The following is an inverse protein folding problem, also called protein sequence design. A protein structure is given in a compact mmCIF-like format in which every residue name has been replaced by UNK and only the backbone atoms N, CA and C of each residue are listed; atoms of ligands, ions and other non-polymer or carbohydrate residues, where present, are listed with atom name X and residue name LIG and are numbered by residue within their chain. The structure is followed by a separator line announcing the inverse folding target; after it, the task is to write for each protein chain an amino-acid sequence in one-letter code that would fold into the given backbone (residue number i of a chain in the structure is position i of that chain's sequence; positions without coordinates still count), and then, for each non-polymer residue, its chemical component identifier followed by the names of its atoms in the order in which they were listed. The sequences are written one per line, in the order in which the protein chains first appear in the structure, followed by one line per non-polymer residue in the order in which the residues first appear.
data_IF_333514689468
#
_entry.id   IF_333514689468
#
_cell.length_a   1.000
_cell.length_b   1.000
_cell.length_c   1.000
_cell.angle_alpha   90.00
_cell.angle_beta   90.00
_cell.angle_gamma   90.00
#
_symmetry.space_group_name_H-M   'P 1'
#
loop_
_entity.id
_entity.type
_entity.pdbx_description
1 polymer ?
#
# COMPACT_ATOMS: atom_id res chain seq x y z
N UNK A 1 6.81 13.21 -39.22
CA UNK A 1 6.91 13.95 -38.26
C UNK A 1 6.16 15.34 -38.53
N UNK A 2 4.39 15.17 -38.32
CA UNK A 2 3.50 16.17 -38.29
C UNK A 2 2.96 16.13 -37.33
N UNK A 3 3.08 15.50 -35.91
CA UNK A 3 2.15 15.76 -34.92
C UNK A 3 1.76 17.37 -34.76
N UNK A 4 0.19 17.29 -35.19
CA UNK A 4 0.19 19.19 -34.52
C UNK A 4 0.35 19.58 -33.08
N UNK A 5 1.34 20.30 -33.10
CA UNK A 5 1.30 20.76 -31.30
C UNK A 5 0.08 21.34 -31.01
N UNK A 6 -0.71 20.17 -29.78
CA UNK A 6 -1.96 20.74 -29.47
C UNK A 6 -1.94 21.43 -28.11
N UNK A 7 -2.31 22.77 -27.98
CA UNK A 7 -1.67 24.02 -27.10
C UNK A 7 -2.85 24.18 -26.41
N UNK A 8 -2.86 24.58 -24.44
CA UNK A 8 -3.68 24.53 -23.79
C UNK A 8 -3.72 25.75 -23.56
N UNK A 9 -4.51 26.64 -23.54
CA UNK A 9 -4.54 28.31 -23.62
C UNK A 9 -5.62 28.12 -22.27
N UNK A 10 -4.92 28.67 -21.10
CA UNK A 10 -6.14 29.23 -20.22
C UNK A 10 -6.02 30.30 -19.03
N UNK A 11 -6.64 30.71 -18.35
CA UNK A 11 -6.87 32.20 -17.48
C UNK A 11 -5.53 31.99 -16.91
N UNK A 12 -4.74 33.49 -16.52
CA UNK A 12 -3.76 33.48 -15.59
C UNK A 12 -4.18 33.99 -14.66
N UNK A 13 -3.92 33.25 -13.35
CA UNK A 13 -4.38 33.06 -11.96
C UNK A 13 -3.51 33.58 -11.22
N UNK A 14 -3.72 34.84 -10.17
CA UNK A 14 -2.36 35.17 -8.98
C UNK A 14 -2.85 34.75 -7.70
N UNK A 15 -1.35 34.23 -7.21
CA UNK A 15 -1.69 34.31 -5.66
C UNK A 15 -0.48 33.08 -5.38
N UNK A 16 -0.18 32.29 -4.27
CA UNK A 16 0.36 31.45 -3.89
C UNK A 16 0.24 29.98 -4.61
N UNK A 17 1.19 28.95 -4.73
CA UNK A 17 0.99 28.09 -4.75
C UNK A 17 0.79 27.11 -3.97
N UNK A 18 -0.26 25.93 -3.76
CA UNK A 18 -0.46 25.39 -2.86
C UNK A 18 -0.44 24.17 -3.56
N UNK A 19 -0.42 22.58 -2.85
CA UNK A 19 -1.00 21.82 -2.61
C UNK A 19 -1.78 20.95 -1.46
N UNK A 20 -2.98 20.67 -1.87
CA UNK A 20 -3.65 19.35 -0.92
C UNK A 20 -3.46 18.43 -1.51
N UNK A 21 -3.32 17.43 -0.62
CA UNK A 21 -3.05 16.25 -0.61
C UNK A 21 -4.40 15.45 0.21
N UNK A 22 -5.19 14.05 -0.59
CA UNK A 22 -6.40 13.57 -0.15
C UNK A 22 -6.15 12.67 0.08
N UNK A 23 -5.81 11.11 0.87
CA UNK A 23 -6.07 10.06 0.98
C UNK A 23 -7.21 9.10 1.04
N UNK A 24 -7.69 8.22 0.20
CA UNK A 24 -8.77 7.67 0.44
C UNK A 24 -10.38 8.63 0.55
N UNK A 25 -10.06 9.32 -0.28
CA UNK A 25 -10.96 10.50 -0.45
C UNK A 25 -10.96 11.29 0.74
N UNK A 26 -10.12 11.51 1.74
CA UNK A 26 -10.61 12.55 2.81
C UNK A 26 -8.98 13.28 2.50
N UNK A 27 -9.16 14.34 3.28
CA UNK A 27 -7.78 15.42 2.87
C UNK A 27 -7.00 14.96 4.14
N UNK A 28 -5.63 15.09 3.96
CA UNK A 28 -4.92 15.30 4.82
C UNK A 28 -3.86 15.78 5.25
N UNK A 29 -3.58 16.45 4.12
CA UNK A 29 -2.38 17.82 4.46
C UNK A 29 -2.02 18.66 3.52
N UNK A 30 -1.81 19.97 3.59
CA UNK A 30 -1.72 20.83 2.58
C UNK A 30 -0.14 21.47 2.93
N UNK A 31 0.54 21.97 1.69
CA UNK A 31 1.65 22.30 1.81
C UNK A 31 1.91 23.73 0.84
N UNK A 32 1.45 24.74 1.12
CA UNK A 32 2.72 25.89 0.12
C UNK A 32 3.75 25.78 -0.79
N UNK A 33 3.87 25.76 -1.68
CA UNK A 33 5.65 25.87 -2.25
C UNK A 33 5.78 26.90 -2.75
N UNK A 34 7.00 27.85 -2.74
CA UNK A 34 7.66 29.13 -2.80
C UNK A 34 8.56 28.66 -3.83
N UNK A 35 9.02 29.43 -4.71
CA UNK A 35 9.87 28.69 -6.14
C UNK A 35 11.72 29.46 -5.00
N UNK A 36 12.18 28.67 -5.52
CA UNK A 36 13.44 28.85 -5.02
C UNK A 36 13.71 30.59 -4.87
N UNK A 37 14.64 31.36 -3.74
CA UNK A 37 14.74 32.54 -3.66
C UNK A 37 15.91 32.57 -2.74
N UNK A 38 16.82 34.18 -3.11
CA UNK A 38 17.75 34.30 -2.09
C UNK A 38 17.32 35.50 -1.31
N UNK A 39 17.97 35.88 -0.06
CA UNK A 39 17.75 37.74 0.19
C UNK A 39 19.19 38.06 0.72
N UNK A 40 19.09 38.84 0.06
CA UNK A 40 20.15 40.44 -0.44
C UNK A 40 20.66 40.41 2.08
N UNK A 41 22.16 40.42 1.39
CA UNK A 41 22.75 41.04 2.41
C UNK A 41 23.00 42.45 2.21
N UNK A 42 23.21 43.04 1.34
CA UNK A 42 24.13 44.49 0.90
C UNK A 42 25.19 44.27 0.26
N UNK A 43 25.71 43.30 0.04
CA UNK A 43 27.77 42.86 -0.09
C UNK A 43 27.40 41.86 -0.91
N UNK A 44 27.10 40.94 -0.71
CA UNK A 44 27.16 39.51 -1.90
C UNK A 44 26.70 39.66 -2.60
N UNK A 45 26.67 38.49 -3.83
CA UNK A 45 26.36 38.78 -5.10
C UNK A 45 24.91 37.60 -5.51
N UNK A 46 24.34 37.70 -6.02
CA UNK A 46 23.60 36.46 -6.16
C UNK A 46 23.98 35.44 -5.96
N UNK A 47 25.50 34.67 -7.13
CA UNK A 47 26.02 34.03 -6.71
C UNK A 47 26.50 33.21 -5.35
N UNK A 48 26.43 34.05 -4.63
CA UNK A 48 27.57 34.36 -3.56
C UNK A 48 26.84 33.29 -2.39
N UNK A 49 25.11 34.25 -2.36
CA UNK A 49 24.15 33.78 -1.92
C UNK A 49 23.29 32.65 -2.07
N UNK A 50 24.21 31.88 -3.13
CA UNK A 50 23.14 30.81 -3.63
C UNK A 50 24.00 29.72 -3.39
N UNK A 51 25.40 29.89 -3.08
CA UNK A 51 26.58 29.05 -2.90
C UNK A 51 26.21 28.51 -0.84
N UNK A 52 26.24 30.09 -1.00
CA UNK A 52 26.05 30.12 0.90
C UNK A 52 24.29 29.24 1.14
N UNK A 53 23.45 29.29 0.51
CA UNK A 53 22.04 28.53 0.58
C UNK A 53 22.35 27.20 0.95
N UNK A 54 22.76 26.61 -0.75
CA UNK A 54 23.31 25.60 -1.00
C UNK A 54 24.20 24.42 -0.07
N UNK A 55 25.32 25.35 0.73
CA UNK A 55 25.85 24.74 1.77
C UNK A 55 25.46 24.50 3.14
N UNK A 56 23.61 24.93 3.32
CA UNK A 56 22.91 24.54 4.35
C UNK A 56 23.17 22.60 4.02
N UNK A 57 23.08 22.67 5.60
CA UNK A 57 22.96 20.70 5.66
C UNK A 57 21.18 20.17 5.05
N UNK A 58 20.33 21.09 5.29
CA UNK A 58 18.89 21.05 5.00
C UNK A 58 18.97 20.54 3.56
N UNK A 59 19.70 21.27 2.80
CA UNK A 59 19.96 21.57 1.29
C UNK A 59 20.60 20.57 0.79
N UNK A 60 20.06 18.74 -0.06
CA UNK A 60 20.75 17.87 0.56
C UNK A 60 20.52 17.11 -1.06
N UNK A 61 21.19 16.96 -2.11
CA UNK A 61 21.02 16.10 -3.47
C UNK A 61 20.20 14.86 -3.24
N UNK A 62 19.34 14.85 -2.27
CA UNK A 62 18.62 13.56 -1.67
C UNK A 62 17.23 13.61 -2.37
N UNK A 63 16.33 12.12 -2.74
CA UNK A 63 14.96 12.77 -2.37
C UNK A 63 14.27 12.62 -0.93
N UNK A 64 15.10 12.37 0.09
CA UNK A 64 14.85 12.42 1.54
C UNK A 64 15.28 14.03 1.91
N UNK A 65 15.47 14.62 1.30
CA UNK A 65 15.70 16.01 2.37
C UNK A 65 14.68 16.72 2.31
N UNK A 66 14.56 17.52 3.03
CA UNK A 66 13.73 18.27 3.26
C UNK A 66 13.67 19.40 2.01
N UNK A 67 14.97 20.25 1.88
CA UNK A 67 15.07 21.08 0.52
C UNK A 67 16.39 20.73 -0.79
N UNK A 68 15.91 20.53 -1.75
CA UNK A 68 17.04 20.23 -2.87
C UNK A 68 17.55 21.64 -2.86
N UNK A 69 18.97 20.94 -3.88
CA UNK A 69 19.80 22.57 -4.10
C UNK A 69 19.00 23.67 -5.16
N UNK A 70 19.34 24.41 -4.72
CA UNK A 70 18.97 25.93 -5.75
C UNK A 70 19.71 25.59 -6.88
N UNK A 71 19.22 25.18 -8.30
CA UNK A 71 19.98 24.70 -9.32
C UNK A 71 20.13 26.29 -9.97
N UNK A 72 21.19 26.43 -10.36
CA UNK A 72 21.41 27.60 -11.49
C UNK A 72 21.87 26.81 -12.73
N UNK A 73 20.85 26.93 -13.49
CA UNK A 73 20.55 26.82 -15.04
C UNK A 73 20.19 28.33 -15.90
N UNK A 74 20.02 27.98 -17.23
CA UNK A 74 19.39 28.88 -18.54
C UNK A 74 18.20 29.27 -17.79
N UNK A 75 17.24 28.48 -17.11
CA UNK A 75 16.20 29.38 -16.40
C UNK A 75 15.76 29.99 -15.24
N UNK A 76 16.74 29.63 -14.72
CA UNK A 76 16.95 30.47 -13.39
C UNK A 76 17.35 32.07 -14.33
N UNK A 77 18.66 31.94 -15.00
CA UNK A 77 19.50 33.79 -15.84
C UNK A 77 18.64 33.93 -16.08
N UNK A 78 17.95 33.31 -17.24
CA UNK A 78 16.52 33.99 -18.15
C UNK A 78 15.17 34.89 -17.25
N UNK A 79 14.95 34.38 -16.08
CA UNK A 79 14.51 34.95 -15.28
C UNK A 79 15.03 36.32 -14.11
N UNK A 80 16.20 36.19 -13.61
CA UNK A 80 17.04 36.95 -13.46
C UNK A 80 16.83 38.36 -14.42
N UNK A 81 17.57 37.98 -15.91
CA UNK A 81 17.27 38.91 -16.64
C UNK A 81 16.15 39.88 -16.86
N UNK A 82 14.51 38.88 -16.96
CA UNK A 82 13.38 39.63 -16.49
C UNK A 82 12.96 40.72 -15.64
N UNK A 83 13.45 40.44 -14.78
CA UNK A 83 13.72 41.42 -13.64
C UNK A 83 14.72 42.40 -13.17
N UNK A 84 15.39 42.69 -14.29
CA UNK A 84 16.53 43.66 -14.67
C UNK A 84 17.76 43.05 -13.51
N UNK A 85 18.35 41.76 -13.22
CA UNK A 85 19.02 41.29 -12.61
C UNK A 85 19.93 40.14 -13.05
N UNK A 86 21.49 40.09 -12.62
CA UNK A 86 22.30 39.24 -13.09
C UNK A 86 22.59 38.33 -11.78
N UNK A 87 23.52 37.61 -12.03
CA UNK A 87 24.19 36.46 -10.73
C UNK A 87 24.98 37.39 -9.93
N UNK A 88 25.69 38.52 -10.46
CA UNK A 88 26.67 39.60 -10.23
C UNK A 88 25.99 40.33 -9.54
N UNK A 89 25.03 40.46 -9.99
CA UNK A 89 23.91 41.76 -8.66
C UNK A 89 23.93 41.77 -7.40
N UNK A 90 24.37 43.05 -6.75
CA UNK A 90 24.06 42.64 -4.97
C UNK A 90 23.29 43.17 -4.69
N UNK A 91 22.28 42.33 -3.87
CA UNK A 91 20.81 42.73 -3.61
C UNK A 91 21.16 43.66 -2.22
N UNK A 92 19.53 44.94 -2.23
CA UNK A 92 20.15 45.30 -0.61
C UNK A 92 19.42 44.34 -0.13
N UNK A 93 20.25 44.67 1.81
CA UNK A 93 19.69 44.10 2.51
C UNK A 93 18.64 43.93 3.00
N UNK A 94 17.97 42.64 3.06
CA UNK A 94 16.35 42.55 3.93
C UNK A 94 15.55 41.49 2.84
N UNK A 95 16.21 42.44 1.65
CA UNK A 95 15.47 42.13 -0.22
C UNK A 95 15.57 40.40 -0.43
N UNK A 96 14.34 40.12 -0.29
CA UNK A 96 14.27 38.53 -1.12
C UNK A 96 13.98 39.04 -2.63
N UNK A 97 14.77 37.87 -3.42
CA UNK A 97 14.84 37.69 -4.91
C UNK A 97 14.53 36.52 -5.05
N UNK A 98 13.42 36.32 -6.15
CA UNK A 98 13.21 34.90 -6.42
C UNK A 98 14.06 34.56 -7.75
N UNK A 99 14.40 33.15 -7.86
CA UNK A 99 15.52 32.78 -8.60
C UNK A 99 14.59 32.24 -9.50
N UNK A 100 13.19 31.58 -9.41
CA UNK A 100 12.44 30.97 -10.54
C UNK A 100 10.93 31.21 -10.62
N UNK A 101 9.96 31.57 -11.59
CA UNK A 101 8.87 31.28 -11.42
C UNK A 101 8.05 30.06 -10.76
N UNK A 102 8.29 29.10 -11.09
CA UNK A 102 7.63 27.69 -10.85
C UNK A 102 8.92 27.84 -9.09
N UNK A 103 7.63 27.22 -8.67
CA UNK A 103 8.02 26.29 -7.01
C UNK A 103 8.12 24.72 -7.43
N UNK A 104 9.43 24.92 -7.76
CA UNK A 104 9.86 23.51 -7.85
C UNK A 104 11.06 22.74 -7.19
N UNK A 105 10.15 21.83 -5.97
CA UNK A 105 11.20 21.74 -5.42
C UNK A 105 12.45 20.69 -5.33
N UNK A 106 12.96 20.17 -6.59
CA UNK A 106 13.93 19.76 -7.30
C UNK A 106 14.87 20.82 -7.30
N UNK A 107 14.31 21.86 -8.10
CA UNK A 107 15.30 23.17 -8.33
C UNK A 107 15.23 24.11 -7.10
N UNK A 108 15.30 23.91 -5.84
CA UNK A 108 15.68 24.44 -5.17
C UNK A 108 14.25 25.17 -4.27
N UNK A 109 13.01 24.78 -4.50
CA UNK A 109 11.79 25.53 -3.89
C UNK A 109 11.53 24.89 -2.40
N UNK A 110 10.95 25.27 -1.63
CA UNK A 110 10.91 25.36 -0.54
C UNK A 110 9.17 25.10 0.04
N UNK A 111 8.74 23.84 0.61
CA UNK A 111 7.44 23.55 1.13
C UNK A 111 7.61 23.71 2.52
N UNK A 112 6.72 25.03 2.77
CA UNK A 112 6.17 25.13 3.67
C UNK A 112 4.65 24.64 4.02
N UNK A 113 4.31 23.73 5.38
CA UNK A 113 3.27 23.25 6.10
C UNK A 113 2.11 24.30 6.15
N UNK A 114 0.81 23.77 5.39
CA UNK A 114 -0.14 24.69 5.51
C UNK A 114 -1.59 24.12 5.83
N UNK A 115 -1.14 22.35 6.91
CA UNK A 115 -2.24 22.11 6.99
C UNK A 115 -3.16 22.59 7.42
N UNK A 116 -2.83 23.05 8.77
CA UNK A 116 -3.26 23.11 10.05
C UNK A 116 -4.56 25.14 9.54
N UNK A 117 -3.98 25.43 8.68
CA UNK A 117 -4.63 26.81 7.95
C UNK A 117 -5.32 26.98 7.02
N UNK A 118 -6.28 25.54 6.45
CA UNK A 118 -6.82 25.34 5.34
C UNK A 118 -7.94 25.84 5.74
N UNK A 119 -8.98 26.87 5.19
CA UNK A 119 -10.18 26.85 5.57
C UNK A 119 -11.07 25.47 5.41
N UNK A 120 -11.83 24.90 6.38
CA UNK A 120 -13.02 23.85 5.86
C UNK A 120 -13.82 24.19 4.84
N UNK A 121 -14.25 25.00 4.34
CA UNK A 121 -14.72 24.73 2.54
C UNK A 121 -13.73 24.32 1.92
N UNK A 122 -12.53 24.63 1.76
CA UNK A 122 -11.42 24.68 0.86
C UNK A 122 -11.11 22.62 1.35
N UNK A 123 -11.34 22.38 1.94
CA UNK A 123 -10.68 20.74 2.89
C UNK A 123 -12.41 20.11 2.29
N UNK A 124 -13.73 20.34 2.33
CA UNK A 124 -14.89 19.66 1.41
C UNK A 124 -14.44 19.58 -0.23
N UNK A 125 -14.49 20.65 -0.48
CA UNK A 125 -14.05 21.07 -2.02
C UNK A 125 -12.65 20.25 -2.34
N UNK A 126 -11.59 19.98 -1.64
CA UNK A 126 -10.30 18.92 -2.00
C UNK A 126 -11.04 17.36 -1.74
N UNK A 127 -12.28 16.90 -0.67
CA UNK A 127 -12.95 15.82 -0.98
C UNK A 127 -13.50 15.77 -1.75
N UNK A 128 -14.38 16.49 -1.89
CA UNK A 128 -15.26 16.17 -3.05
C UNK A 128 -14.15 15.87 -4.55
N UNK A 129 -13.42 16.68 -4.53
CA UNK A 129 -12.90 16.25 -6.07
C UNK A 129 -12.08 14.96 -5.63
N UNK A 130 -11.15 14.32 -4.62
CA UNK A 130 -10.72 13.37 -4.52
C UNK A 130 -11.78 12.34 -4.38
N UNK A 131 -13.14 12.03 -4.15
CA UNK A 131 -14.17 11.13 -4.00
C UNK A 131 -14.74 11.13 -6.16
N UNK A 132 -14.41 12.27 -6.37
CA UNK A 132 -15.27 11.94 -7.80
C UNK A 132 -13.94 11.61 -8.48
N UNK A 133 -12.66 11.47 -8.68
CA UNK A 133 -11.81 10.59 -9.25
C UNK A 133 -11.23 9.38 -8.50
N UNK A 134 -11.84 8.98 -7.15
CA UNK A 134 -11.64 7.54 -6.47
C UNK A 134 -10.56 7.08 -6.75
N UNK A 135 -9.49 7.71 -6.73
CA UNK A 135 -8.04 7.57 -6.21
C UNK A 135 -7.66 7.46 -5.03
N UNK A 136 -6.58 6.18 -4.54
CA UNK A 136 -6.13 6.30 -3.26
C UNK A 136 -5.64 7.46 -2.47
N UNK A 137 -4.71 7.87 -4.07
CA UNK A 137 -4.07 9.26 -3.49
C UNK A 137 -3.70 9.98 -4.12
N UNK A 138 -4.17 11.58 -3.46
CA UNK A 138 -4.68 12.71 -4.83
C UNK A 138 -3.61 13.95 -4.38
N UNK A 139 -3.06 14.21 -5.49
CA UNK A 139 -2.40 15.82 -5.03
C UNK A 139 -3.47 17.15 -5.87
N UNK A 140 -4.06 18.24 -5.30
CA UNK A 140 -4.47 19.10 -5.98
C UNK A 140 -3.41 20.01 -6.18
N UNK A 141 -3.58 20.66 -7.38
CA UNK A 141 -2.62 22.31 -7.33
C UNK A 141 -3.51 22.97 -7.05
N UNK A 142 -3.26 23.99 -6.43
CA UNK A 142 -4.06 25.14 -6.14
C UNK A 142 -3.34 26.79 -6.38
N UNK A 143 -3.57 27.42 -6.67
CA UNK A 143 -3.22 28.88 -6.68
C UNK A 143 -4.78 29.65 -6.08
N UNK A 144 -3.95 30.60 -5.29
CA UNK A 144 -5.01 31.03 -4.39
C UNK A 144 -4.21 32.32 -3.53
N UNK A 145 -4.50 33.17 -3.06
CA UNK A 145 -4.20 34.36 -2.22
C UNK A 145 -3.55 33.64 -0.64
N UNK A 146 -4.53 32.81 -0.17
CA UNK A 146 -4.69 31.96 1.36
C UNK A 146 -5.41 30.75 1.23
N UNK A 147 -4.91 29.85 1.70
CA UNK A 147 -5.61 28.55 1.87
C UNK A 147 -6.80 28.76 3.58
N UNK A 148 -6.63 29.89 3.80
CA UNK A 148 -7.58 30.07 5.32
C UNK A 148 -8.67 31.18 4.43
N UNK A 149 -9.27 31.56 3.47
CA UNK A 149 -10.17 31.98 2.95
C UNK A 149 -10.83 30.67 2.55
N UNK A 150 -11.75 30.92 2.22
CA UNK A 150 -13.15 30.09 1.77
C UNK A 150 -12.73 29.86 -0.36
N UNK A 151 -12.95 29.09 -0.33
CA UNK A 151 -12.67 29.18 -2.29
C UNK A 151 -14.11 29.73 -2.83
N UNK A 152 -14.80 30.16 -2.12
CA UNK A 152 -16.35 31.01 -2.75
C UNK A 152 -15.89 32.39 -2.00
N UNK A 153 -14.97 33.07 -1.50
CA UNK A 153 -14.79 34.67 -1.10
C UNK A 153 -13.26 35.04 -1.36
N UNK A 154 -12.64 34.26 -2.55
CA UNK A 154 -11.68 34.55 -2.63
C UNK A 154 -11.10 34.24 -3.90
N UNK A 155 -10.12 34.82 -4.78
CA UNK A 155 -9.61 33.82 -5.99
C UNK A 155 -8.87 32.28 -5.59
N UNK A 156 -9.57 31.78 -5.99
CA UNK A 156 -8.86 30.14 -5.29
C UNK A 156 -9.31 29.41 -7.07
N UNK A 157 -8.19 28.42 -7.54
CA UNK A 157 -8.02 27.94 -9.05
C UNK A 157 -7.80 26.61 -8.95
N UNK A 158 -8.18 25.75 -9.09
CA UNK A 158 -7.46 24.19 -9.14
C UNK A 158 -7.05 24.35 -10.35
N UNK A 159 -5.48 24.15 -10.87
CA UNK A 159 -4.63 24.19 -11.71
C UNK A 159 -4.28 22.76 -12.37
N UNK A 160 -4.05 21.77 -11.09
CA UNK A 160 -3.78 20.45 -11.80
C UNK A 160 -4.15 19.60 -10.91
N UNK A 161 -4.62 18.01 -11.13
CA UNK A 161 -5.04 17.28 -10.61
C UNK A 161 -3.71 15.98 -10.52
N UNK A 162 -3.38 15.31 -9.80
CA UNK A 162 -2.39 14.47 -9.76
C UNK A 162 -2.33 13.30 -9.07
N UNK A 163 -2.59 11.88 -10.27
CA UNK A 163 -2.70 10.91 -9.36
C UNK A 163 -1.43 9.83 -8.57
N UNK A 164 -0.18 10.37 -8.88
CA UNK A 164 0.87 9.79 -7.99
C UNK A 164 1.57 10.98 -7.16
N UNK A 165 0.74 11.58 -6.27
CA UNK A 165 1.54 13.00 -5.97
C UNK A 165 3.14 12.51 -5.44
N UNK A 166 3.97 13.54 -5.01
CA UNK A 166 5.07 13.45 -4.19
C UNK A 166 4.50 13.80 -2.94
N UNK A 167 4.62 12.46 -1.99
CA UNK A 167 4.26 12.96 -0.72
C UNK A 167 5.13 13.31 0.49
N UNK A 168 6.73 13.25 0.16
CA UNK A 168 8.16 14.13 0.60
C UNK A 168 7.94 15.22 1.25
N UNK A 169 7.16 16.03 0.79
CA UNK A 169 7.36 17.44 1.06
C UNK A 169 5.94 17.48 2.54
N UNK A 170 5.15 16.57 2.29
CA UNK A 170 4.17 16.52 3.30
C UNK A 170 5.20 16.06 4.77
N UNK A 171 5.53 15.17 4.66
CA UNK A 171 6.50 14.12 5.68
C UNK A 171 7.38 15.24 6.19
N UNK A 172 8.49 15.85 5.38
CA UNK A 172 9.69 16.53 5.78
C UNK A 172 9.12 18.18 5.01
N UNK A 173 8.31 18.64 5.59
CA UNK A 173 8.58 20.24 4.92
C UNK A 173 9.63 21.23 5.34
N UNK A 174 10.13 22.00 4.54
CA UNK A 174 10.82 22.83 5.08
C UNK A 174 10.97 23.87 6.18
N UNK A 175 9.65 24.20 6.01
CA UNK A 175 8.91 25.21 7.29
C UNK A 175 7.86 24.35 8.01
N UNK A 176 7.21 24.09 9.35
CA UNK A 176 6.07 23.90 10.03
C UNK A 176 5.96 22.17 10.10
N UNK A 177 4.79 21.93 10.19
CA UNK A 177 5.11 20.60 11.16
C UNK A 177 4.78 19.29 9.97
N UNK A 178 5.23 17.92 10.13
CA UNK A 178 5.67 16.79 9.24
C UNK A 178 4.22 16.36 9.51
N UNK A 179 3.49 16.21 8.68
CA UNK A 179 2.53 15.35 8.45
C UNK A 179 2.79 13.81 7.42
N UNK A 180 2.62 12.60 8.64
CA UNK A 180 2.65 10.96 8.30
C UNK A 180 1.72 10.56 7.28
N UNK A 181 1.65 11.29 5.99
CA UNK A 181 1.03 10.84 4.74
C UNK A 181 1.23 8.98 4.74
N UNK A 182 2.00 8.97 4.74
CA UNK A 182 2.47 7.37 4.57
C UNK A 182 1.59 6.67 5.53
N UNK A 183 1.08 7.10 6.44
CA UNK A 183 0.24 5.93 7.66
C UNK A 183 -0.91 6.13 6.85
N UNK A 184 -1.18 7.38 6.53
CA UNK A 184 -2.96 7.20 5.65
C UNK A 184 -2.89 6.22 4.89
N UNK A 185 -1.99 6.32 3.94
CA UNK A 185 -1.87 5.65 2.63
C UNK A 185 -1.98 3.73 2.91
N UNK A 186 -1.26 3.53 4.30
CA UNK A 186 -1.04 2.50 4.41
C UNK A 186 -2.18 1.59 4.83
N UNK A 187 -2.94 2.46 5.92
CA UNK A 187 -4.18 2.40 6.34
C UNK A 187 -5.57 2.41 5.68
N UNK A 188 -4.95 2.33 4.33
CA UNK A 188 -6.13 2.44 3.11
C UNK A 188 -5.96 0.82 2.77
N UNK A 189 -5.05 0.07 3.02
CA UNK A 189 -4.75 -1.27 2.47
C UNK A 189 -4.58 -1.84 3.65
N UNK A 190 -4.56 -1.63 4.67
CA UNK A 190 -4.40 -3.25 5.92
C UNK A 190 -5.51 -2.62 6.77
N UNK A 191 -6.12 -2.80 7.07
CA UNK A 191 -7.06 -2.72 8.08
C UNK A 191 -6.62 -3.12 9.25
N UNK A 192 -6.10 -3.94 9.55
CA UNK A 192 -5.40 -4.12 10.79
C UNK A 192 -3.96 -4.30 10.75
N UNK A 193 -3.47 -4.51 12.28
CA UNK A 193 -1.99 -4.94 12.03
C UNK A 193 -1.77 -6.27 12.39
N UNK A 194 -2.97 -7.51 11.83
CA UNK A 194 -2.77 -8.64 11.51
C UNK A 194 -1.44 -8.74 10.99
N UNK A 195 -1.11 -9.74 11.15
CA UNK A 195 -0.38 -10.93 9.85
C UNK A 195 -1.35 -10.88 8.76
N UNK A 196 -0.98 -10.22 7.78
CA UNK A 196 -2.24 -11.37 6.25
C UNK A 196 -1.69 -12.81 6.23
N UNK A 197 -2.12 -13.37 6.13
CA UNK A 197 -2.10 -14.98 5.51
C UNK A 197 -3.10 -16.03 5.50
N UNK A 198 -3.46 -16.93 4.69
CA UNK A 198 -4.85 -17.41 4.07
C UNK A 198 -4.90 -18.32 4.92
N UNK A 199 -6.03 -19.13 5.01
CA UNK A 199 -6.46 -19.84 5.55
C UNK A 199 -5.94 -20.95 5.48
N UNK A 200 -5.12 -22.47 6.14
CA UNK A 200 -4.59 -23.47 5.45
C UNK A 200 -5.15 -24.64 5.95
N UNK A 201 -5.80 -25.52 5.36
CA UNK A 201 -6.30 -26.77 5.75
C UNK A 201 -5.50 -28.04 5.05
N UNK A 202 -4.90 -28.71 6.46
CA UNK A 202 -4.10 -29.95 6.04
C UNK A 202 -5.11 -31.10 6.71
N UNK A 203 -4.31 -31.72 5.61
CA UNK A 203 -4.91 -33.44 5.66
C UNK A 203 -3.73 -34.17 6.14
N UNK A 204 -3.77 -35.32 6.48
CA UNK A 204 -2.49 -36.28 6.34
C UNK A 204 -3.07 -37.06 4.93
N UNK A 205 -4.59 -37.40 4.55
CA UNK A 205 -4.86 -38.15 3.74
C UNK A 205 -6.15 -37.49 3.19
N UNK A 206 -6.63 -37.25 2.02
CA UNK A 206 -7.96 -36.65 1.47
C UNK A 206 -7.78 -37.80 -0.03
N UNK A 207 -8.75 -37.74 -0.92
CA UNK A 207 -8.98 -38.42 -1.44
C UNK A 207 -9.50 -37.51 -2.95
N UNK A 208 -9.47 -37.80 -4.28
CA UNK A 208 -9.05 -36.54 -5.40
C UNK A 208 -10.87 -36.10 -5.15
N UNK A 209 -11.63 -37.00 -4.78
CA UNK A 209 -13.15 -36.50 -4.78
C UNK A 209 -13.21 -36.00 -3.83
N UNK A 210 -13.26 -36.43 -2.35
CA UNK A 210 -13.12 -34.99 -1.06
C UNK A 210 -12.15 -34.11 -1.06
N UNK A 211 -11.92 -34.03 -1.66
CA UNK A 211 -10.86 -32.62 -2.13
C UNK A 211 -11.18 -31.65 -2.93
N UNK A 212 -12.37 -32.11 -4.05
CA UNK A 212 -12.80 -31.82 -4.99
C UNK A 212 -14.44 -31.00 -4.24
N UNK A 213 -14.96 -31.89 -3.65
CA UNK A 213 -16.08 -31.87 -2.83
C UNK A 213 -15.70 -30.64 -1.60
N UNK A 214 -14.99 -30.76 -1.04
CA UNK A 214 -13.98 -29.54 -0.14
C UNK A 214 -13.78 -28.12 -1.24
N UNK A 215 -13.24 -28.01 -1.60
CA UNK A 215 -13.15 -26.84 -3.02
C UNK A 215 -14.89 -26.91 -3.24
N UNK A 216 -16.12 -27.28 -3.75
CA UNK A 216 -16.74 -27.10 -4.02
C UNK A 216 -17.44 -26.12 -2.56
N UNK A 217 -17.43 -26.59 -1.57
CA UNK A 217 -18.04 -26.06 -0.42
C UNK A 217 -17.60 -25.19 0.26
N UNK A 218 -16.37 -24.77 -0.16
CA UNK A 218 -15.76 -23.48 0.07
C UNK A 218 -16.02 -22.28 -0.65
N UNK A 219 -16.36 -22.60 -2.42
CA UNK A 219 -16.58 -21.67 -3.24
C UNK A 219 -17.43 -21.52 -3.14
N UNK A 220 -19.19 -22.54 -2.39
CA UNK A 220 -20.51 -21.84 -2.23
C UNK A 220 -20.65 -20.82 -1.16
N UNK A 221 -20.01 -20.75 -0.04
CA UNK A 221 -19.47 -20.09 0.80
C UNK A 221 -18.95 -18.35 0.25
N UNK A 222 -17.70 -18.80 0.07
CA UNK A 222 -16.76 -17.80 -1.03
C UNK A 222 -16.45 -17.70 -2.21
N UNK A 223 -17.50 -17.35 -3.21
CA UNK A 223 -17.51 -17.10 -4.83
C UNK A 223 -16.18 -16.74 -4.96
N UNK A 224 -15.64 -15.99 -4.78
CA UNK A 224 -14.63 -14.97 -5.65
C UNK A 224 -13.17 -15.22 -4.54
N UNK A 225 -13.61 -16.41 -4.29
CA UNK A 225 -12.34 -17.08 -3.94
C UNK A 225 -11.09 -17.92 -4.35
N UNK A 226 -9.94 -18.27 -4.78
CA UNK A 226 -9.11 -18.70 -5.50
C UNK A 226 -8.18 -19.67 -4.47
N UNK A 227 -8.91 -20.85 -4.36
CA UNK A 227 -8.10 -21.95 -3.31
C UNK A 227 -7.60 -22.64 -4.39
N UNK A 228 -5.88 -23.14 -3.65
CA UNK A 228 -5.17 -24.09 -4.23
C UNK A 228 -5.29 -25.20 -3.37
N UNK A 229 -5.38 -26.01 -4.14
CA UNK A 229 -5.60 -27.89 -3.18
C UNK A 229 -4.95 -28.49 -3.59
N UNK A 230 -3.98 -29.67 -3.05
CA UNK A 230 -2.99 -30.45 -3.64
C UNK A 230 -3.39 -31.59 -2.92
N UNK A 231 -3.42 -32.62 -3.12
CA UNK A 231 -3.27 -34.22 -2.33
C UNK A 231 -1.99 -35.20 -3.25
N UNK A 232 -1.89 -36.51 -2.90
CA UNK A 232 -0.87 -37.46 -3.30
C UNK A 232 -1.10 -37.61 -5.08
N UNK A 233 -2.53 -36.97 -5.39
CA UNK A 233 -2.87 -38.10 -7.04
C UNK A 233 -2.98 -36.44 -7.63
N UNK A 234 -3.11 -34.97 -6.69
CA UNK A 234 -3.81 -34.46 -8.23
C UNK A 234 -3.23 -32.73 -7.42
N UNK A 235 -3.23 -31.73 -8.27
CA UNK A 235 -3.62 -30.13 -7.83
C UNK A 235 -5.01 -30.00 -8.12
N UNK A 236 -5.00 -29.03 -7.88
CA UNK A 236 -6.13 -27.91 -8.86
C UNK A 236 -6.11 -26.66 -7.89
N UNK A 237 -6.42 -25.92 -8.78
CA UNK A 237 -6.60 -24.58 -8.91
C UNK A 237 -8.45 -23.99 -9.24
N UNK A 238 -9.00 -24.14 -7.79
CA UNK A 238 -10.79 -24.26 -8.06
C UNK A 238 -11.11 -24.96 -8.18
N UNK A 239 -11.78 -25.48 -9.64
CA UNK A 239 -12.05 -27.10 -10.24
C UNK A 239 -11.33 -27.28 -11.40
N UNK A 240 -10.10 -26.37 -11.94
CA UNK A 240 -9.18 -26.49 -12.67
C UNK A 240 -8.09 -27.33 -12.14
N UNK A 241 -8.35 -28.66 -12.78
CA UNK A 241 -7.05 -29.73 -12.52
C UNK A 241 -5.57 -29.33 -13.09
N UNK A 242 -4.76 -29.45 -12.35
CA UNK A 242 -3.24 -28.78 -12.69
C UNK A 242 -2.12 -29.71 -12.88
N UNK A 243 -1.22 -29.82 -13.60
CA UNK A 243 -0.02 -30.76 -13.69
C UNK A 243 0.50 -30.97 -12.32
N UNK A 244 0.69 -32.47 -11.83
CA UNK A 244 0.82 -32.97 -10.96
C UNK A 244 2.52 -33.13 -11.16
N UNK A 245 3.35 -32.11 -10.12
CA UNK A 245 4.67 -32.40 -10.07
C UNK A 245 5.21 -33.42 -9.23
N UNK A 246 6.36 -34.34 -10.01
CA UNK A 246 6.55 -35.49 -9.15
C UNK A 246 7.45 -35.39 -7.82
N UNK A 247 8.12 -33.99 -7.81
CA UNK A 247 8.53 -33.65 -6.58
C UNK A 247 6.86 -32.78 -5.68
N UNK A 248 6.83 -33.12 -4.52
CA UNK A 248 5.44 -33.19 -3.81
C UNK A 248 5.32 -31.45 -3.12
N UNK A 249 6.44 -31.23 -2.65
CA UNK A 249 6.37 -29.87 -2.17
C UNK A 249 6.19 -29.07 -3.67
N UNK A 250 7.13 -28.99 -4.48
CA UNK A 250 6.94 -28.00 -6.05
C UNK A 250 5.29 -28.06 -6.27
N UNK A 251 4.44 -28.67 -5.85
CA UNK A 251 3.56 -28.43 -6.08
C UNK A 251 3.02 -27.13 -5.35
N UNK A 252 3.02 -27.61 -3.34
CA UNK A 252 2.98 -26.44 -2.76
C UNK A 252 3.39 -25.14 -2.96
N UNK A 253 4.70 -25.41 -3.16
CA UNK A 253 5.25 -24.42 -3.43
C UNK A 253 4.49 -22.96 -4.76
N UNK A 254 4.14 -23.98 -5.94
CA UNK A 254 3.43 -22.93 -7.00
C UNK A 254 2.11 -23.06 -6.93
N UNK A 255 1.60 -23.28 -5.74
CA UNK A 255 0.02 -22.89 -5.32
C UNK A 255 0.43 -21.63 -4.26
N UNK A 256 1.41 -21.62 -3.47
CA UNK A 256 1.67 -20.84 -2.62
C UNK A 256 2.28 -19.53 -3.44
N UNK A 257 2.97 -19.52 -5.01
CA UNK A 257 3.12 -18.48 -5.24
C UNK A 257 2.09 -17.75 -6.32
N UNK A 258 0.95 -18.11 -6.29
CA UNK A 258 -0.19 -17.75 -6.76
C UNK A 258 -0.98 -16.63 -6.41
N UNK A 259 -0.73 -14.75 -6.65
CA UNK A 259 -0.76 -14.16 -5.93
C UNK A 259 -2.59 -13.68 -5.36
N UNK A 260 -3.28 -14.27 -6.13
CA UNK A 260 -4.72 -14.82 -5.72
C UNK A 260 -4.99 -15.59 -5.03
N UNK A 261 -4.28 -16.80 -4.41
CA UNK A 261 -4.18 -17.33 -3.86
C UNK A 261 -4.59 -16.96 -2.66
N UNK A 262 -6.40 -17.04 -2.06
CA UNK A 262 -7.34 -17.31 -1.09
C UNK A 262 -7.18 -18.29 0.33
N UNK A 263 -6.67 -19.36 -0.20
CA UNK A 263 -7.20 -20.55 0.52
C UNK A 263 -6.33 -21.86 0.34
N UNK A 264 -5.39 -22.42 1.66
CA UNK A 264 -4.69 -23.76 0.44
C UNK A 264 -5.71 -24.72 1.40
N UNK A 265 -5.54 -25.65 0.84
CA UNK A 265 -5.77 -27.17 0.99
C UNK A 265 -4.61 -28.16 0.46
N UNK A 266 -4.18 -28.82 1.73
CA UNK A 266 -2.53 -29.58 1.27
C UNK A 266 -2.68 -31.12 1.79
N UNK A 267 -2.70 -31.88 1.55
CA UNK A 267 -2.13 -33.40 1.76
C UNK A 267 -0.84 -33.15 1.92
N UNK A 268 -0.90 -33.62 3.93
CA UNK A 268 1.06 -34.28 4.01
C UNK A 268 0.82 -36.04 4.82
N UNK A 269 0.86 -36.53 3.43
CA UNK A 269 1.19 -38.04 4.55
C UNK A 269 2.91 -38.05 4.92
N UNK A 270 2.97 -39.34 6.01
CA UNK A 270 4.21 -39.15 6.15
C UNK A 270 5.36 -39.41 5.54
N UNK A 271 5.69 -40.01 4.38
CA UNK A 271 6.58 -40.25 3.62
C UNK A 271 7.31 -38.78 2.77
N UNK A 272 6.10 -37.79 3.07
CA UNK A 272 6.76 -36.38 2.52
C UNK A 272 6.87 -35.95 3.46
N UNK A 273 6.40 -35.83 5.06
CA UNK A 273 6.87 -35.49 5.91
C UNK A 273 7.84 -35.67 6.80
N UNK A 274 8.37 -36.98 6.58
CA UNK A 274 9.93 -38.12 6.55
C UNK A 274 11.09 -37.04 5.93
N UNK A 275 10.64 -37.26 4.38
CA UNK A 275 11.81 -36.94 3.32
C UNK A 275 11.96 -35.20 3.76
N UNK A 276 11.07 -34.95 3.32
CA UNK A 276 11.50 -33.43 2.82
C UNK A 276 10.65 -32.24 3.92
N UNK A 277 9.82 -32.78 4.61
CA UNK A 277 8.84 -31.86 5.57
C UNK A 277 8.02 -30.97 5.15
N UNK A 278 6.66 -30.12 5.93
CA UNK A 278 5.98 -29.48 5.19
C UNK A 278 6.52 -27.85 4.63
N UNK A 279 5.85 -27.24 3.67
CA UNK A 279 6.49 -26.42 2.98
C UNK A 279 6.13 -24.39 3.39
N UNK A 280 4.83 -24.76 4.82
CA UNK A 280 4.29 -23.51 5.15
C UNK A 280 4.55 -24.17 6.76
N UNK A 281 4.03 -22.77 7.67
CA UNK A 281 4.24 -22.86 8.97
C UNK A 281 2.62 -22.72 9.57
N UNK A 282 2.21 -23.56 10.60
CA UNK A 282 0.73 -23.22 10.80
C UNK A 282 0.37 -23.64 10.13
N UNK A 283 -1.04 -24.51 10.56
CA UNK A 283 -2.35 -24.70 9.77
C UNK A 283 -3.80 -24.37 10.94
N UNK A 284 -4.81 -23.90 9.77
CA UNK A 284 -5.80 -22.88 10.51
C UNK A 284 -6.52 -24.13 11.04
N UNK A 285 -6.56 -25.36 10.25
CA UNK A 285 -7.63 -26.44 10.57
C UNK A 285 -6.16 -27.88 10.03
N UNK A 286 -6.40 -28.80 10.76
CA UNK A 286 -5.81 -30.57 10.66
C UNK A 286 -6.56 -31.27 10.41
N UNK A 287 -7.35 -32.03 9.43
CA UNK A 287 -7.83 -33.23 9.43
C UNK A 287 -6.80 -34.71 9.19
N UNK A 288 -6.84 -35.36 10.15
CA UNK A 288 -6.22 -36.42 10.31
C UNK A 288 -7.48 -37.93 10.62
N UNK A 289 -7.26 -38.72 9.26
CA UNK A 289 -8.06 -40.12 9.27
C UNK A 289 -6.98 -41.45 9.49
N UNK A 290 -7.21 -41.83 10.60
CA UNK A 290 -6.00 -43.04 11.31
C UNK A 290 -4.37 -42.59 11.41
N UNK A 291 -4.55 -41.44 11.36
CA UNK A 291 -2.40 -41.06 11.90
C UNK A 291 -2.31 -41.97 12.31
N UNK A 292 -0.38 -42.25 11.64
CA UNK A 292 0.84 -42.78 12.38
C UNK A 292 1.13 -41.91 13.13
N UNK A 293 2.08 -42.30 14.28
CA UNK A 293 2.55 -41.33 14.51
C UNK A 293 3.47 -40.15 14.34
N UNK A 294 3.87 -40.50 13.15
CA UNK A 294 4.58 -39.31 11.99
C UNK A 294 3.57 -38.12 12.16
N UNK A 295 2.27 -38.98 10.97
CA UNK A 295 1.64 -37.77 10.88
C UNK A 295 0.78 -36.75 11.65
N UNK A 296 1.05 -37.34 13.37
CA UNK A 296 0.49 -36.95 14.40
C UNK A 296 1.13 -35.65 14.28
N UNK A 297 2.26 -35.92 14.00
CA UNK A 297 3.14 -34.36 14.14
C UNK A 297 2.93 -33.19 13.92
N UNK A 298 1.53 -33.20 12.51
CA UNK A 298 0.75 -32.03 11.85
C UNK A 298 0.00 -31.29 12.60
N UNK A 299 -0.29 -32.05 14.12
CA UNK A 299 -1.21 -31.42 15.30
C UNK A 299 -0.07 -30.14 15.89
N UNK A 300 1.37 -30.35 16.01
CA UNK A 300 2.10 -29.24 16.44
C UNK A 300 2.37 -28.51 15.89
N UNK A 301 2.28 -28.39 14.52
CA UNK A 301 2.37 -27.20 13.75
C UNK A 301 0.90 -26.55 13.10
N UNK A 302 0.10 -26.08 14.55
CA UNK A 302 -1.13 -25.16 13.90
C UNK A 302 -1.28 -23.79 15.05
N UNK A 303 -1.98 -23.20 14.52
CA UNK A 303 -2.27 -21.98 15.02
C UNK A 303 -3.23 -21.91 16.07
N UNK A 304 -2.92 -21.13 17.20
CA UNK A 304 -3.20 -21.04 18.49
C UNK A 304 -4.96 -21.27 18.86
N UNK A 305 -5.74 -20.64 17.66
CA UNK A 305 -6.92 -21.02 17.98
C UNK A 305 -7.65 -22.13 16.41
N UNK A 306 -7.04 -23.21 15.99
CA UNK A 306 -6.89 -23.87 14.61
C UNK A 306 -7.87 -24.74 15.67
N UNK A 307 -8.47 -25.67 14.79
CA UNK A 307 -9.61 -26.52 14.82
C UNK A 307 -8.73 -28.40 14.44
N UNK A 308 -8.42 -29.06 15.07
CA UNK A 308 -7.94 -30.54 14.97
C UNK A 308 -8.82 -31.34 14.72
N UNK A 309 -9.19 -32.17 13.84
CA UNK A 309 -10.04 -33.41 13.68
C UNK A 309 -9.03 -34.75 13.66
N UNK A 310 -9.57 -35.55 14.75
CA UNK A 310 -8.88 -36.89 14.22
C UNK A 310 -9.84 -38.26 14.26
N UNK A 311 -9.98 -38.94 13.66
CA UNK A 311 -11.05 -40.50 13.47
C UNK A 311 -9.76 -41.63 13.51
N UNK A 312 -9.94 -42.35 14.88
CA UNK A 312 -9.05 -43.49 14.97
C UNK A 312 -10.63 -44.47 14.92
N UNK A 313 -10.53 -45.04 13.71
CA UNK A 313 -11.29 -45.90 13.88
C UNK A 313 -12.59 -45.39 12.99
N UNK A 314 -13.72 -45.54 14.16
CA UNK A 314 -15.29 -44.86 13.53
C UNK A 314 -15.28 -44.01 15.11
N UNK A 315 -13.93 -43.23 15.95
CA UNK A 315 -14.23 -42.45 16.75
C UNK A 315 -13.37 -41.19 16.11
N UNK A 316 -14.34 -40.49 16.48
CA UNK A 316 -13.96 -38.59 15.85
C UNK A 316 -13.71 -38.19 17.19
N UNK A 317 -12.45 -36.87 17.12
CA UNK A 317 -12.22 -36.39 18.24
C UNK A 317 -12.11 -34.91 17.56
N UNK A 318 -12.58 -33.83 17.83
CA UNK A 318 -12.89 -32.37 17.80
C UNK A 318 -11.97 -31.79 18.80
N UNK A 319 -11.15 -31.24 18.29
CA UNK A 319 -10.21 -29.99 19.71
C UNK A 319 -10.35 -28.45 18.86
N UNK A 320 -10.86 -27.68 19.33
CA UNK A 320 -11.03 -26.00 19.12
C UNK A 320 -11.13 -25.38 20.58
N UNK A 321 -10.14 -24.30 20.50
CA UNK A 321 -10.53 -23.35 21.32
C UNK A 321 -10.02 -24.00 22.99
N UNK A 322 -9.17 -24.37 22.76
CA UNK A 322 -9.31 -25.28 24.23
C UNK A 322 -10.59 -26.88 24.94
N UNK A 323 -11.73 -26.76 23.85
CA UNK A 323 -12.68 -27.64 23.68
C UNK A 323 -12.73 -28.66 23.31
N UNK A 324 -13.27 -29.52 23.88
CA UNK A 324 -12.40 -31.38 23.16
C UNK A 324 -14.26 -31.88 23.00
N UNK A 325 -14.77 -32.27 22.12
CA UNK A 325 -15.52 -33.09 21.24
C UNK A 325 -15.50 -34.63 21.01
N UNK A 326 -15.59 -35.64 21.54
CA UNK A 326 -15.62 -36.97 21.19
C UNK A 326 -17.39 -37.59 20.63
N UNK A 327 -16.90 -38.21 19.52
CA UNK A 327 -18.27 -39.05 19.04
C UNK A 327 -17.82 -40.22 18.40
N UNK A 328 -18.55 -41.49 17.86
CA UNK A 328 -18.68 -42.45 17.29
C UNK A 328 -19.47 -42.23 16.10
N UNK A 329 -18.73 -41.73 14.57
CA UNK A 329 -19.38 -41.78 13.35
C UNK A 329 -20.23 -43.22 13.20
N UNK A 330 -21.30 -42.77 13.11
CA UNK A 330 -22.01 -43.80 12.20
C UNK A 330 -21.56 -44.78 11.39
N UNK A 331 -21.98 -46.30 10.85
CA UNK A 331 -21.56 -46.90 9.98
C UNK A 331 -21.42 -46.54 8.44
N UNK A 332 -22.63 -45.71 8.14
CA UNK A 332 -22.58 -44.71 7.02
C UNK A 332 -22.48 -43.61 6.82
N UNK A 333 -22.08 -42.87 7.81
CA UNK A 333 -21.63 -41.48 8.25
C UNK A 333 -20.68 -41.44 7.46
N UNK A 334 -19.99 -40.61 6.25
CA UNK A 334 -19.16 -40.11 5.52
C UNK A 334 -18.43 -39.03 6.68
N UNK A 335 -17.58 -39.30 6.81
CA UNK A 335 -15.76 -38.61 7.62
C UNK A 335 -15.89 -37.20 6.65
N UNK A 336 -16.23 -36.82 5.87
CA UNK A 336 -16.14 -36.04 4.81
C UNK A 336 -16.92 -35.25 5.39
N UNK A 337 -18.29 -35.29 5.78
CA UNK A 337 -19.30 -34.04 6.38
C UNK A 337 -18.97 -33.79 7.84
N UNK A 338 -17.73 -34.16 8.45
CA UNK A 338 -17.41 -33.81 9.93
C UNK A 338 -16.51 -32.85 9.69
N UNK A 339 -15.16 -32.70 8.60
CA UNK A 339 -14.71 -31.78 8.47
C UNK A 339 -15.08 -30.85 7.84
N UNK A 340 -16.41 -30.40 6.85
CA UNK A 340 -16.57 -29.43 6.00
C UNK A 340 -17.87 -28.82 6.77
N UNK A 341 -18.31 -29.64 7.51
CA UNK A 341 -18.68 -29.04 8.57
C UNK A 341 -17.76 -27.72 10.03
N UNK A 342 -16.60 -28.49 9.93
CA UNK A 342 -15.47 -27.43 10.74
C UNK A 342 -15.11 -26.64 9.77
N UNK A 343 -15.29 -26.66 8.36
CA UNK A 343 -14.59 -25.83 7.81
C UNK A 343 -15.48 -24.61 7.59
N UNK A 344 -16.60 -24.60 7.76
CA UNK A 344 -17.54 -23.45 7.44
C UNK A 344 -17.39 -22.66 8.74
N UNK A 345 -17.17 -22.98 9.21
CA UNK A 345 -16.73 -22.12 10.93
C UNK A 345 -15.17 -21.15 11.21
N UNK A 346 -14.68 -21.71 9.79
CA UNK A 346 -13.20 -21.27 9.94
C UNK A 346 -12.98 -20.17 8.65
N UNK A 347 -14.35 -20.14 7.66
CA UNK A 347 -14.54 -19.25 6.76
C UNK A 347 -15.78 -17.85 7.28
#
# INVERSE_FOLDING_TARGET
ENQATEVIVEKSIKGADYRLLCVNGRFVAATERRPASVVGDGHSTIAELIDRENRKPARIDTPTSPLGKIQWDEAMERYLDEQGLSTDSVIEKDRAVFLRKVANLSSGGLSIDATHAVHPDNIILAQDVAQHFRLTCLGIDVIAESLAKSWKSGEFAIIEINAAPGISMHLRPAIGESVDVPSYILETFFESNIDARIPIITFNRISVQDLQETIDHILLQQPDWTIGAVCHEAVFVNRSEKILHRDYNTNVQNLLRNPKLDCLIVEYGEDVLERDGMFYHGSNMVVLDNPSETEMMLTRDIFDDATVVIKEGDNVSIRRKGLIEQYSLGAAEPFTRVHLKEIGTLL
#
